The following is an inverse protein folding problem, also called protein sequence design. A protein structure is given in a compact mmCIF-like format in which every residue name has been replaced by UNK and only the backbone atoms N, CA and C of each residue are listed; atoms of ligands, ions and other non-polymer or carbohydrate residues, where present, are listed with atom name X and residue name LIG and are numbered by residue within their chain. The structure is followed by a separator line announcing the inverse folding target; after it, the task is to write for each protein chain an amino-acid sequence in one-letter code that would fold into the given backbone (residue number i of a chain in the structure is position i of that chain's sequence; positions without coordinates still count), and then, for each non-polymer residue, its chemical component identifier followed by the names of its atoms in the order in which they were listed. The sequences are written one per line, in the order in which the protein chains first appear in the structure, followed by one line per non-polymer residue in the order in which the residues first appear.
data_IF_040223019128
#
_entry.id   IF_040223019128
#
_cell.length_a   1.000
_cell.length_b   1.000
_cell.length_c   1.000
_cell.angle_alpha   90.00
_cell.angle_beta   90.00
_cell.angle_gamma   90.00
#
_symmetry.space_group_name_H-M   'P 1'
#
loop_
_entity.id
_entity.type
_entity.pdbx_description
1 polymer ?
#
# COMPACT_ATOMS: atom_id res chain seq x y z
N UNK A 1 26.07 18.17 40.29
CA UNK A 1 24.33 17.76 40.55
C UNK A 1 23.99 18.13 39.37
N UNK A 2 24.28 17.22 38.09
CA UNK A 2 24.19 17.03 36.92
C UNK A 2 23.53 16.20 36.53
N UNK A 3 22.70 15.04 37.15
CA UNK A 3 22.24 13.63 36.87
C UNK A 3 20.71 13.53 36.59
N UNK A 4 19.94 14.72 36.75
CA UNK A 4 18.66 14.72 37.52
C UNK A 4 17.81 15.04 36.19
N UNK A 5 18.39 15.76 34.98
CA UNK A 5 17.63 17.07 33.68
C UNK A 5 17.39 15.90 32.92
N UNK A 6 18.39 14.96 32.38
CA UNK A 6 18.16 14.18 31.15
C UNK A 6 17.13 12.77 31.36
N UNK A 7 16.42 12.37 32.47
CA UNK A 7 15.16 11.60 32.60
C UNK A 7 14.25 11.81 32.18
N UNK A 8 14.00 13.39 31.96
CA UNK A 8 12.87 13.92 31.54
C UNK A 8 12.46 14.22 30.18
N UNK A 9 13.53 14.16 29.65
CA UNK A 9 13.17 13.99 28.02
C UNK A 9 13.42 12.80 27.14
N UNK A 10 13.33 11.89 28.11
CA UNK A 10 13.73 10.39 27.21
C UNK A 10 12.08 9.94 27.72
N UNK A 11 11.49 10.21 28.69
CA UNK A 11 10.11 9.78 28.85
C UNK A 11 8.99 10.90 27.96
N UNK A 12 9.10 11.50 27.27
CA UNK A 12 8.39 12.61 26.19
C UNK A 12 8.20 11.84 24.75
N UNK A 13 9.04 11.35 24.34
CA UNK A 13 8.89 10.62 23.12
C UNK A 13 8.50 9.40 22.87
N UNK A 14 7.74 8.81 24.06
CA UNK A 14 6.88 7.50 24.06
C UNK A 14 5.21 7.59 23.54
N UNK A 15 4.92 9.14 23.27
CA UNK A 15 3.49 9.08 23.55
C UNK A 15 2.95 10.40 22.07
N UNK A 16 3.70 10.17 21.00
CA UNK A 16 3.65 10.70 19.58
C UNK A 16 3.54 9.28 18.87
N UNK A 17 3.01 8.48 19.37
CA UNK A 17 2.30 7.37 18.24
C UNK A 17 1.12 8.03 17.51
N UNK A 18 0.81 8.15 16.36
CA UNK A 18 -0.08 9.09 15.66
C UNK A 18 -1.26 8.03 15.68
N UNK A 19 -2.44 8.13 15.96
CA UNK A 19 -3.85 7.71 15.37
C UNK A 19 -3.35 6.38 14.51
N UNK A 20 -3.00 6.71 13.28
CA UNK A 20 -2.25 5.98 12.03
C UNK A 20 -1.34 4.56 12.56
N UNK A 21 -0.48 5.22 13.26
CA UNK A 21 0.54 4.17 13.94
C UNK A 21 -0.18 3.02 14.68
N UNK A 22 -1.50 3.21 14.99
CA UNK A 22 -2.20 2.18 16.18
C UNK A 22 -3.06 1.25 15.17
N UNK A 23 -3.69 1.62 14.19
CA UNK A 23 -4.02 1.27 13.28
C UNK A 23 -3.60 0.34 11.89
N UNK A 24 -2.56 0.19 11.57
CA UNK A 24 -1.77 -0.88 10.99
C UNK A 24 -1.06 -2.23 12.10
N UNK A 25 -0.81 -1.56 13.40
CA UNK A 25 -0.63 -2.41 14.35
C UNK A 25 -1.79 -3.24 15.12
N UNK A 26 -3.01 -2.90 14.47
CA UNK A 26 -4.53 -3.64 14.89
C UNK A 26 -4.27 -4.62 14.34
N UNK A 27 -3.82 -5.18 13.71
CA UNK A 27 -4.46 -6.25 12.01
C UNK A 27 -3.18 -6.84 12.28
N UNK A 28 -2.38 -7.09 12.47
CA UNK A 28 -0.96 -7.81 12.06
C UNK A 28 -0.60 -8.30 14.11
N UNK A 29 -0.58 -9.36 13.93
CA UNK A 29 0.42 -9.68 15.53
C UNK A 29 1.53 -9.26 15.97
N UNK A 30 2.46 -9.16 16.91
CA UNK A 30 3.48 -8.59 17.13
C UNK A 30 4.55 -10.01 16.39
N UNK A 31 4.55 -11.25 17.05
CA UNK A 31 4.42 -12.39 15.87
C UNK A 31 4.46 -12.53 14.77
N UNK A 32 3.90 -12.14 14.35
CA UNK A 32 3.70 -12.17 12.69
C UNK A 32 4.80 -11.08 12.67
N UNK A 33 4.84 -9.76 13.19
CA UNK A 33 5.71 -8.93 12.53
C UNK A 33 7.31 -9.03 12.72
N UNK A 34 7.34 -9.92 14.03
CA UNK A 34 8.78 -10.38 14.41
C UNK A 34 8.95 -11.58 13.32
N UNK A 35 8.37 -12.32 12.63
CA UNK A 35 8.42 -13.63 11.29
C UNK A 35 8.86 -12.57 10.03
N UNK A 36 7.96 -11.47 9.78
CA UNK A 36 8.45 -11.05 8.81
C UNK A 36 9.89 -9.82 8.88
N UNK A 37 10.06 -9.49 10.12
CA UNK A 37 11.45 -8.97 10.05
C UNK A 37 12.63 -9.27 10.65
N UNK A 38 12.43 -10.71 10.72
CA UNK A 38 13.69 -11.70 10.42
C UNK A 38 13.57 -12.39 8.94
N UNK A 39 12.76 -12.17 8.12
CA UNK A 39 12.20 -12.25 6.75
C UNK A 39 13.44 -11.05 5.50
N UNK A 40 12.79 -10.27 6.64
CA UNK A 40 13.41 -8.77 5.55
C UNK A 40 14.64 -8.29 6.43
N UNK A 41 15.17 -9.11 6.88
CA UNK A 41 16.21 -8.02 7.34
C UNK A 41 16.10 -6.96 8.49
N UNK A 42 15.00 -6.58 8.52
CA UNK A 42 14.59 -5.23 9.25
C UNK A 42 13.92 -5.46 10.90
N UNK A 43 13.94 -4.33 11.32
CA UNK A 43 12.82 -4.26 12.80
C UNK A 43 11.12 -4.17 12.44
N UNK A 44 10.45 -4.34 13.26
CA UNK A 44 9.41 -4.84 13.81
C UNK A 44 8.68 -3.59 13.02
N UNK A 45 9.17 -2.37 13.17
CA UNK A 45 8.34 -0.92 13.20
C UNK A 45 8.90 -0.64 11.49
N UNK A 46 10.11 -0.93 11.21
CA UNK A 46 9.96 -0.62 9.79
C UNK A 46 9.27 -1.25 8.50
N UNK A 47 9.04 -3.25 9.12
CA UNK A 47 8.13 -4.02 8.40
C UNK A 47 6.66 -3.54 8.44
N UNK A 48 6.19 -2.70 9.79
CA UNK A 48 4.63 -2.25 9.74
C UNK A 48 4.60 -0.84 9.11
N UNK A 49 5.86 -0.25 8.81
CA UNK A 49 5.88 0.84 7.82
C UNK A 49 5.86 0.22 6.42
N UNK A 50 7.06 -0.32 6.40
CA UNK A 50 6.77 -1.17 4.94
C UNK A 50 5.49 -1.66 4.36
N UNK A 51 4.77 -2.73 5.58
CA UNK A 51 3.34 -2.82 4.79
C UNK A 51 2.32 -1.71 5.16
N UNK A 52 2.28 -0.59 5.68
CA UNK A 52 1.57 0.62 5.45
C UNK A 52 1.41 1.00 3.78
N UNK A 53 2.84 1.20 3.76
CA UNK A 53 3.14 1.72 2.27
C UNK A 53 2.75 0.78 1.33
N UNK A 54 3.06 -0.87 1.34
CA UNK A 54 2.28 -1.59 0.83
C UNK A 54 0.86 -1.84 0.45
N UNK A 55 0.35 -1.65 1.20
CA UNK A 55 -1.32 -1.31 1.57
C UNK A 55 -1.74 -0.38 0.17
N UNK A 56 -1.18 1.02 0.74
CA UNK A 56 -1.77 2.13 0.26
C UNK A 56 -1.03 1.88 -1.43
N UNK A 57 0.55 1.32 -1.77
CA UNK A 57 0.69 1.18 -3.20
C UNK A 57 -0.24 0.19 -4.04
N UNK A 58 -0.74 -0.59 -3.54
CA UNK A 58 -1.36 -1.83 -3.98
C UNK A 58 -2.90 -0.84 -4.06
N UNK A 59 -3.51 -0.47 -3.05
CA UNK A 59 -4.60 0.54 -3.42
C UNK A 59 -4.64 1.68 -4.69
N UNK A 60 -3.31 1.89 -5.11
CA UNK A 60 -3.12 3.12 -5.55
C UNK A 60 -3.76 2.38 -6.98
N UNK A 61 -2.86 1.27 -7.20
CA UNK A 61 -2.79 0.31 -8.99
C UNK A 61 -4.28 0.12 -8.76
N UNK A 62 -5.19 -0.44 -7.67
CA UNK A 62 -6.11 -0.95 -7.59
C UNK A 62 -7.10 0.13 -7.71
N UNK A 63 -6.92 1.55 -7.26
CA UNK A 63 -7.59 2.85 -7.63
C UNK A 63 -8.20 3.08 -9.28
N UNK A 64 -6.49 2.91 -9.91
CA UNK A 64 -6.72 2.93 -11.28
C UNK A 64 -7.89 2.26 -11.77
N UNK A 65 -8.13 1.39 -11.88
CA UNK A 65 -9.08 -0.02 -12.26
C UNK A 65 -10.32 0.72 -11.78
N UNK A 66 -11.04 1.23 -10.26
CA UNK A 66 -12.01 1.81 -10.11
C UNK A 66 -12.61 2.91 -10.67
N UNK A 67 -11.65 3.84 -11.07
CA UNK A 67 -12.03 5.02 -12.15
C UNK A 67 -12.29 4.43 -13.67
N UNK A 68 -11.67 3.40 -13.91
CA UNK A 68 -12.05 3.18 -15.18
C UNK A 68 -13.25 2.54 -14.91
N UNK A 69 -13.75 2.53 -14.00
CA UNK A 69 -15.62 1.62 -14.00
C UNK A 69 -15.01 -0.03 -13.99
N UNK A 70 -13.58 -0.64 -13.64
CA UNK A 70 -13.57 -1.83 -13.40
C UNK A 70 -13.11 -2.48 -11.50
N UNK A 71 -14.42 -2.79 -11.31
CA UNK A 71 -14.82 -3.02 -9.92
C UNK A 71 -14.27 -4.16 -9.26
N UNK A 72 -14.62 -5.24 -10.34
CA UNK A 72 -13.84 -6.85 -9.79
C UNK A 72 -12.83 -7.33 -9.44
N UNK A 73 -11.64 -6.60 -9.74
CA UNK A 73 -10.34 -6.61 -9.11
C UNK A 73 -10.71 -6.18 -7.76
N UNK A 74 -11.31 -5.06 -7.03
CA UNK A 74 -11.63 -4.86 -5.72
C UNK A 74 -12.46 -5.99 -5.25
N UNK A 75 -13.69 -6.16 -5.44
CA UNK A 75 -14.38 -6.75 -5.57
C UNK A 75 -14.13 -8.82 -5.09
N UNK A 76 -13.22 -8.59 -5.63
CA UNK A 76 -12.58 -10.26 -5.33
C UNK A 76 -11.23 -9.86 -4.45
N UNK A 77 -10.73 -9.08 -3.92
CA UNK A 77 -9.59 -8.89 -3.36
C UNK A 77 -10.64 -8.79 -2.02
N UNK A 78 -11.74 -7.64 -2.06
CA UNK A 78 -12.13 -7.66 -0.77
C UNK A 78 -13.52 -8.99 0.13
N UNK A 79 -13.68 -9.95 -0.86
CA UNK A 79 -14.15 -11.27 -0.92
C UNK A 79 -13.06 -12.39 -0.92
N UNK A 80 -11.92 -11.96 -0.92
CA UNK A 80 -10.97 -13.27 -1.04
C UNK A 80 -10.90 -14.34 0.31
N UNK A 81 -11.42 -15.48 0.07
CA UNK A 81 -11.33 -16.89 0.84
C UNK A 81 -10.06 -17.22 0.98
N UNK A 82 -8.78 -16.86 -0.16
CA UNK A 82 -7.75 -17.58 0.15
C UNK A 82 -6.67 -16.85 -0.44
N UNK A 83 -5.37 -17.42 -0.31
CA UNK A 83 -4.17 -16.85 -1.26
C UNK A 83 -4.29 -17.26 -2.50
N UNK A 84 -4.46 -18.18 -3.25
CA UNK A 84 -4.88 -18.07 -4.82
C UNK A 84 -5.85 -16.65 -5.11
N UNK A 85 -6.65 -16.55 -4.46
CA UNK A 85 -7.84 -15.74 -5.18
C UNK A 85 -6.91 -14.06 -4.78
N UNK A 86 -6.29 -14.17 -4.16
CA UNK A 86 -5.65 -12.74 -3.86
C UNK A 86 -4.38 -12.47 -4.78
N UNK A 87 -3.47 -14.00 -5.28
CA UNK A 87 -2.37 -13.57 -5.62
C UNK A 87 -3.13 -13.78 -7.29
N UNK A 88 -3.76 -14.65 -7.67
CA UNK A 88 -4.50 -14.17 -9.40
C UNK A 88 -5.03 -13.61 -9.72
N UNK A 89 -5.66 -12.78 -8.39
CA UNK A 89 -6.12 -11.01 -9.23
C UNK A 89 -5.35 -10.17 -8.87
N UNK A 90 -4.23 -9.97 -8.01
CA UNK A 90 -3.17 -8.83 -8.56
C UNK A 90 -1.90 -9.54 -9.44
N UNK A 91 -1.77 -10.84 -9.83
CA UNK A 91 -1.24 -10.89 -10.82
C UNK A 91 -2.09 -10.68 -11.99
N UNK A 92 -3.23 -10.21 -12.36
CA UNK A 92 -4.46 -10.07 -13.38
C UNK A 92 -4.36 -8.47 -13.54
N UNK A 93 -4.49 -7.88 -12.28
CA UNK A 93 -4.36 -6.32 -12.51
C UNK A 93 -2.63 -5.83 -12.79
N UNK A 94 -1.94 -6.46 -12.21
CA UNK A 94 -0.63 -6.21 -12.68
C UNK A 94 -0.16 -6.07 -14.34
N UNK A 95 -0.58 -7.45 -14.43
CA UNK A 95 -0.72 -7.86 -16.03
C UNK A 95 -1.03 -6.66 -16.57
N UNK A 96 -2.29 -6.16 -16.32
CA UNK A 96 -3.30 -5.35 -17.31
C UNK A 96 -2.33 -3.63 -17.45
N UNK A 97 -2.03 -3.71 -15.89
CA UNK A 97 -1.48 -2.19 -16.09
C UNK A 97 -0.52 -2.17 -16.21
N UNK A 98 0.46 -2.45 -15.82
CA UNK A 98 2.19 -3.14 -17.40
C UNK A 98 1.65 -3.13 -18.59
N UNK A 99 1.15 -3.91 -18.87
CA UNK A 99 0.52 -3.86 -20.64
C UNK A 99 0.55 -2.39 -21.12
N UNK A 100 -0.79 -2.16 -20.12
CA UNK A 100 -0.98 -1.14 -20.94
C UNK A 100 -0.14 0.67 -20.51
N UNK A 101 0.79 0.19 -19.33
CA UNK A 101 1.90 1.67 -19.23
C UNK A 101 2.66 0.92 -21.07
N UNK A 102 3.35 -0.32 -21.16
CA UNK A 102 4.25 0.07 -21.92
C UNK A 102 3.56 0.20 -23.49
N UNK A 103 2.55 0.13 -23.51
CA UNK A 103 1.89 0.40 -25.03
C UNK A 103 1.37 1.79 -25.07
N UNK A 104 1.77 2.73 -23.82
CA UNK A 104 1.31 3.99 -24.20
C UNK A 104 -0.41 4.32 -23.98
N UNK A 105 -1.08 3.26 -23.43
CA UNK A 105 -2.23 3.23 -23.57
C UNK A 105 -3.06 3.94 -22.38
N UNK A 106 -4.30 4.11 -22.30
CA UNK A 106 -5.05 4.22 -20.81
C UNK A 106 -6.20 3.51 -20.98
N UNK A 107 -6.06 2.97 -19.55
CA UNK A 107 -7.22 1.69 -18.78
C UNK A 107 -8.57 1.97 -19.42
N UNK A 108 -8.96 3.29 -19.51
CA UNK A 108 -10.44 4.04 -20.12
C UNK A 108 -9.55 5.33 -20.38
N UNK A 109 -10.75 6.48 -20.95
CA UNK A 109 -10.82 7.37 -21.82
C UNK A 109 -9.93 8.65 -21.38
N UNK A 110 -9.38 8.35 -19.61
CA UNK A 110 -8.31 9.02 -19.32
C UNK A 110 -7.72 8.79 -17.99
N UNK A 111 -8.34 7.29 -18.34
CA UNK A 111 -7.13 6.83 -16.69
C UNK A 111 -6.14 6.18 -17.11
N UNK A 112 -4.44 6.65 -16.84
CA UNK A 112 -2.94 6.34 -16.97
C UNK A 112 -3.22 5.14 -15.85
N UNK A 113 -2.91 3.56 -16.34
CA UNK A 113 -2.80 3.02 -15.72
C UNK A 113 -1.38 3.45 -14.35
N UNK A 114 -1.21 2.67 -13.25
CA UNK A 114 -0.26 2.84 -12.23
C UNK A 114 -0.03 0.93 -12.04
N UNK A 115 1.26 0.94 -11.19
CA UNK A 115 1.84 -0.40 -11.33
C UNK A 115 2.22 -0.32 -9.94
N UNK A 116 1.91 -1.08 -9.32
CA UNK A 116 2.54 -1.78 -7.74
C UNK A 116 3.67 -1.72 -7.83
N UNK A 117 4.97 -1.48 -6.87
CA UNK A 117 6.42 -2.10 -6.96
C UNK A 117 6.23 -3.23 -6.48
N UNK A 118 7.23 -3.92 -6.74
CA UNK A 118 7.11 -5.74 -6.38
C UNK A 118 7.57 -5.76 -5.15
N UNK A 119 8.36 -5.08 -4.23
CA UNK A 119 8.38 -5.08 -2.84
C UNK A 119 6.94 -4.95 -2.12
N UNK A 120 5.92 -4.26 -2.83
CA UNK A 120 4.62 -4.03 -2.22
C UNK A 120 3.89 -5.39 -1.89
N UNK A 121 4.08 -5.91 -2.99
CA UNK A 121 3.40 -6.85 -3.95
C UNK A 121 3.78 -7.99 -2.91
N UNK A 122 4.92 -8.69 -3.14
CA UNK A 122 5.84 -9.97 -2.03
C UNK A 122 5.45 -9.34 -0.90
N UNK A 123 5.34 -8.64 -0.11
CA UNK A 123 5.26 -8.31 0.86
C UNK A 123 3.70 -8.91 1.32
N UNK A 124 3.06 -8.47 0.51
CA UNK A 124 1.50 -8.59 0.84
C UNK A 124 1.55 -10.53 0.86
N UNK A 125 2.35 -10.50 -0.30
CA UNK A 125 2.00 -12.35 -0.40
C UNK A 125 2.77 -13.00 0.72
N UNK A 126 3.91 -12.54 0.58
CA UNK A 126 4.54 -13.20 2.39
C UNK A 126 3.84 -13.11 3.84
N UNK A 127 3.02 -12.06 3.74
CA UNK A 127 2.57 -11.76 5.03
C UNK A 127 1.05 -13.19 4.91
N UNK A 128 0.34 -13.44 3.29
CA UNK A 128 -0.49 -13.85 3.68
C UNK A 128 0.01 -15.55 3.53
N UNK A 129 1.19 -15.70 3.40
CA UNK A 129 1.88 -17.05 3.37
C UNK A 129 2.64 -17.31 5.21
N UNK A 130 2.63 -16.02 6.13
CA UNK A 130 2.59 -16.38 7.68
C UNK A 130 1.76 -16.39 8.54
N UNK A 131 0.80 -15.57 7.64
CA UNK A 131 -0.58 -15.29 8.60
C UNK A 131 -1.81 -15.33 7.66
N UNK A 132 -2.44 -16.67 7.29
CA UNK A 132 -3.83 -15.87 5.90
C UNK A 132 -4.48 -14.75 6.81
N UNK A 133 -4.78 -14.76 7.79
CA UNK A 133 -6.23 -14.25 8.22
C UNK A 133 -6.01 -13.01 8.32
N UNK A 134 -4.43 -12.09 9.05
CA UNK A 134 -4.01 -11.25 8.93
C UNK A 134 -3.64 -10.41 7.53
N UNK A 135 -3.34 -11.57 6.74
CA UNK A 135 -2.87 -10.92 5.11
C UNK A 135 -4.54 -10.73 4.35
N UNK A 136 -5.36 -11.53 4.54
CA UNK A 136 -6.68 -11.30 4.01
C UNK A 136 -7.19 -10.35 4.17
N UNK A 137 -7.15 -9.41 5.60
CA UNK A 137 -7.56 -8.12 6.12
C UNK A 137 -6.63 -7.34 5.28
N UNK A 138 -5.41 -7.54 5.40
CA UNK A 138 -4.91 -6.25 4.84
C UNK A 138 -4.80 -6.00 3.75
N UNK A 139 -5.32 -7.23 2.59
CA UNK A 139 -5.87 -7.17 1.18
C UNK A 139 -6.88 -6.41 1.09
N UNK A 140 -7.95 -6.62 2.19
CA UNK A 140 -8.89 -5.87 1.82
C UNK A 140 -9.13 -4.83 2.16
N UNK A 141 -8.29 -4.10 3.35
CA UNK A 141 -8.09 -3.17 3.30
C UNK A 141 -7.23 -1.88 2.44
N UNK A 142 -6.59 -2.49 1.56
CA UNK A 142 -6.19 -1.85 0.53
C UNK A 142 -7.35 -2.11 -0.88
N UNK A 143 -8.34 -3.06 -1.06
CA UNK A 143 -9.42 -2.89 -1.57
C UNK A 143 -9.95 -1.97 -1.23
N UNK A 144 -10.31 -1.86 -0.25
CA UNK A 144 -11.73 -0.82 0.28
C UNK A 144 -10.54 0.75 0.02
N UNK A 145 -9.39 0.74 0.57
CA UNK A 145 -8.71 1.99 0.15
C UNK A 145 -8.85 2.38 -1.00
N UNK A 146 -8.51 1.85 -1.96
CA UNK A 146 -8.82 2.13 -3.34
C UNK A 146 -10.51 2.91 -3.70
N UNK A 147 -11.17 2.09 -3.05
CA UNK A 147 -12.91 2.71 -2.86
C UNK A 147 -12.68 4.18 -3.10
N UNK A 148 -12.24 4.61 -1.64
CA UNK A 148 -11.95 5.90 -1.12
C UNK A 148 -11.40 6.79 -1.94
N UNK A 149 -10.35 6.60 -2.59
CA UNK A 149 -9.44 7.68 -3.43
C UNK A 149 -9.73 8.31 -4.30
N UNK A 150 -11.16 8.45 -4.88
CA UNK A 150 -12.21 9.22 -5.69
C UNK A 150 -11.50 10.56 -5.26
N UNK A 151 -11.56 11.27 -4.25
CA UNK A 151 -11.22 12.82 -4.16
C UNK A 151 -10.06 13.25 -4.21
N UNK A 152 -8.62 12.90 -4.20
CA UNK A 152 -7.47 13.54 -4.26
C UNK A 152 -6.81 13.14 -5.40
N UNK A 153 -7.09 12.58 -6.26
CA UNK A 153 -6.04 12.51 -7.62
C UNK A 153 -6.53 13.73 -8.82
N UNK A 154 -7.91 14.69 -8.59
CA UNK A 154 -7.52 15.71 -9.04
C UNK A 154 -6.69 16.69 -9.38
N UNK A 155 -6.09 17.25 -7.60
CA UNK A 155 -4.71 17.54 -7.47
C UNK A 155 -3.36 17.20 -7.76
N UNK A 156 -3.11 16.12 -7.37
CA UNK A 156 -1.70 15.47 -7.86
C UNK A 156 -1.52 15.03 -9.72
N UNK A 157 -2.81 15.07 -10.67
CA UNK A 157 -2.57 15.36 -11.70
C UNK A 157 -2.56 16.54 -12.45
N UNK A 158 -2.68 17.88 -11.51
CA UNK A 158 -2.57 19.06 -11.94
C UNK A 158 -0.90 19.32 -11.39
N UNK A 159 -0.13 18.82 -10.30
CA UNK A 159 1.07 19.05 -10.04
C UNK A 159 1.79 17.92 -11.16
N UNK A 160 1.98 17.10 -11.23
CA UNK A 160 2.61 15.80 -12.39
C UNK A 160 2.88 16.77 -13.82
N UNK A 161 1.73 17.19 -14.05
CA UNK A 161 1.25 17.91 -15.70
C UNK A 161 2.43 19.40 -15.94
N UNK A 162 2.51 19.83 -14.33
CA UNK A 162 3.22 21.40 -14.44
C UNK A 162 4.37 20.98 -14.60
N UNK A 163 4.90 19.52 -13.92
CA UNK A 163 6.71 18.90 -14.12
C UNK A 163 7.07 19.07 -15.05
N UNK A 164 5.50 18.25 -15.91
CA UNK A 164 5.97 17.75 -17.41
C UNK A 164 6.25 19.11 -18.24
N UNK A 165 5.36 20.12 -17.99
CA UNK A 165 5.36 21.17 -18.97
C UNK A 165 6.37 22.43 -18.37
N UNK A 166 6.91 22.04 -17.10
CA UNK A 166 7.88 22.92 -16.90
C UNK A 166 9.43 22.52 -17.22
N UNK A 167 10.12 21.15 -17.65
CA UNK A 167 10.58 20.56 -17.76
C UNK A 167 11.54 21.35 -19.52
N UNK A 168 10.32 22.18 -20.47
CA UNK A 168 11.15 22.10 -21.73
C UNK A 168 11.10 23.68 -21.75
N UNK A 169 12.02 24.43 -21.01
CA UNK A 169 12.41 25.79 -21.35
C UNK A 169 14.21 26.09 -20.95
N UNK A 170 14.64 25.76 -22.09
CA UNK A 170 16.30 26.34 -22.48
C UNK A 170 17.07 26.05 -21.75
#
# INVERSE_FOLDING_TARGET
MHTVFRSALERQQSIFTSPLQTQAMGLVSAHVLGVLAARYGAKEEDVAQMLREAIEDVARMLGRFVWAGQYSFVDRLANAAGREVVSATLYEALRISESTRKAGRTLDENVRPYVAKEGSVRLLLDLLDVDLVSGLEVVKRAAILALTRRERVKEEETEEAKEEAGGGGE
#
